data_IF_338470100394
#
_entry.id   IF_338470100394
#
_cell.length_a   1.000
_cell.length_b   1.000
_cell.length_c   1.000
_cell.angle_alpha   90.00
_cell.angle_beta   90.00
_cell.angle_gamma   90.00
#
_symmetry.space_group_name_H-M   'P 1'
#
loop_
_entity.id
_entity.type
_entity.pdbx_description
1 polymer ?
#
# COMPACT_ATOMS: atom_id res chain seq x y z
N UNK A 1 -78.47 4.16 11.69
CA UNK A 1 -77.67 4.65 10.74
C UNK A 1 -76.27 4.95 11.38
N UNK A 2 -75.05 5.20 10.27
CA UNK A 2 -73.99 5.00 9.81
C UNK A 2 -72.81 5.66 11.29
N UNK A 3 -71.80 5.13 11.43
CA UNK A 3 -70.63 4.33 10.37
C UNK A 3 -69.62 3.85 11.18
N UNK A 4 -69.09 2.81 10.66
CA UNK A 4 -67.61 2.48 10.59
C UNK A 4 -66.49 3.52 11.53
N UNK A 5 -66.13 2.26 12.12
CA UNK A 5 -64.35 2.35 12.71
C UNK A 5 -63.87 1.07 12.60
N UNK A 6 -62.80 0.42 11.62
CA UNK A 6 -62.61 -0.81 11.65
C UNK A 6 -60.78 -0.11 11.75
N UNK A 7 -59.76 -0.27 12.55
CA UNK A 7 -58.53 0.35 12.56
C UNK A 7 -57.80 -0.44 12.88
N UNK A 8 -56.95 -1.76 12.46
CA UNK A 8 -56.14 -2.03 12.35
C UNK A 8 -55.38 -2.10 13.39
N UNK A 9 -54.98 -3.28 14.40
CA UNK A 9 -53.96 -3.65 15.20
C UNK A 9 -52.53 -4.16 14.37
N UNK A 10 -51.92 -2.45 14.39
CA UNK A 10 -50.59 -3.03 13.19
C UNK A 10 -49.70 -3.13 13.96
N UNK A 11 -48.86 -4.50 13.55
CA UNK A 11 -48.16 -5.85 14.11
C UNK A 11 -46.81 -4.49 14.07
N UNK A 12 -46.73 -3.80 14.87
CA UNK A 12 -45.39 -3.15 15.02
C UNK A 12 -44.09 -4.22 15.58
N UNK A 13 -43.98 -5.37 14.55
CA UNK A 13 -42.62 -6.11 14.08
C UNK A 13 -41.26 -4.85 14.07
N UNK A 14 -41.14 -4.50 15.20
CA UNK A 14 -39.59 -3.59 15.34
C UNK A 14 -38.66 -4.65 14.82
N UNK A 15 -38.47 -4.70 13.71
CA UNK A 15 -36.99 -5.07 12.79
C UNK A 15 -35.81 -4.37 13.59
N UNK A 16 -35.72 -4.81 15.01
CA UNK A 16 -33.85 -4.49 15.06
C UNK A 16 -32.90 -5.07 14.10
N UNK A 17 -32.70 -4.14 12.68
CA UNK A 17 -31.74 -4.47 12.20
C UNK A 17 -30.47 -3.69 13.34
N UNK A 18 -29.96 -5.16 13.78
CA UNK A 18 -28.41 -4.98 14.17
C UNK A 18 -27.86 -4.67 13.15
N UNK A 19 -27.04 -3.53 12.92
CA UNK A 19 -26.15 -2.46 12.01
C UNK A 19 -24.90 -3.50 12.52
N UNK A 20 -24.64 -4.63 12.19
CA UNK A 20 -23.07 -5.49 12.32
C UNK A 20 -22.30 -4.28 11.87
N UNK A 21 -21.46 -3.70 12.55
CA UNK A 21 -20.63 -2.55 12.47
C UNK A 21 -19.56 -3.42 11.66
N UNK A 22 -19.81 -3.44 9.59
CA UNK A 22 -18.89 -3.81 9.20
C UNK A 22 -17.03 -3.69 9.50
N UNK A 23 -16.28 -4.44 9.66
CA UNK A 23 -15.14 -4.43 9.71
C UNK A 23 -14.24 -2.94 9.43
N UNK A 24 -13.70 -2.64 9.41
CA UNK A 24 -13.21 -1.59 8.51
C UNK A 24 -11.79 -3.10 7.25
N UNK A 25 -12.25 -2.70 6.11
CA UNK A 25 -11.62 -3.59 5.23
C UNK A 25 -9.70 -3.17 5.48
N UNK A 26 -9.08 -3.69 5.05
CA UNK A 26 -7.63 -3.29 4.96
C UNK A 26 -6.95 -3.93 3.45
N UNK A 27 -7.76 -2.61 2.48
CA UNK A 27 -7.16 -3.79 1.24
C UNK A 27 -5.89 -4.02 0.70
N UNK A 28 -4.64 -3.33 1.23
CA UNK A 28 -3.60 -2.67 0.76
C UNK A 28 -2.54 -2.80 1.81
N UNK A 29 -1.28 -2.31 1.24
CA UNK A 29 -0.10 -1.62 2.02
C UNK A 29 -0.40 -0.31 2.96
N UNK A 30 -0.31 -0.84 4.05
CA UNK A 30 -0.86 -0.11 5.06
C UNK A 30 -2.25 1.12 5.08
N UNK A 31 -3.33 -0.28 4.79
CA UNK A 31 -5.16 0.11 4.80
C UNK A 31 -5.18 1.01 4.07
N UNK A 32 -6.22 1.77 3.97
CA UNK A 32 -6.50 2.77 3.03
C UNK A 32 -5.83 3.74 2.58
N UNK A 33 -6.39 4.13 1.49
CA UNK A 33 -5.20 4.83 0.96
C UNK A 33 -3.06 4.81 0.87
N UNK A 34 -3.44 3.60 2.10
CA UNK A 34 -1.94 3.77 2.57
C UNK A 34 -1.91 4.60 3.79
N UNK A 35 -2.82 5.36 4.56
CA UNK A 35 -2.45 5.94 5.40
C UNK A 35 -1.86 5.11 6.84
N UNK A 36 -2.33 4.13 7.21
CA UNK A 36 -1.67 2.99 8.08
C UNK A 36 -2.51 3.82 9.52
N UNK A 37 -4.09 4.36 9.19
CA UNK A 37 -4.96 4.46 10.12
C UNK A 37 -6.01 3.58 10.55
N UNK A 38 -6.54 3.23 11.62
CA UNK A 38 -7.70 2.48 11.89
C UNK A 38 -8.34 3.11 12.95
N UNK A 39 -9.64 3.04 12.64
CA UNK A 39 -10.83 4.03 14.06
C UNK A 39 -11.07 2.93 14.55
N UNK A 40 -10.59 1.72 14.69
CA UNK A 40 -11.28 0.40 15.75
C UNK A 40 -10.36 0.91 16.89
N UNK A 41 -11.05 0.87 17.89
CA UNK A 41 -10.82 1.14 19.64
C UNK A 41 -10.69 -0.05 20.39
N UNK A 42 -10.09 -0.17 21.49
CA UNK A 42 -10.09 -0.71 22.32
C UNK A 42 -8.65 -1.57 22.01
N UNK A 43 -7.76 -1.53 21.75
CA UNK A 43 -6.74 -2.10 21.27
C UNK A 43 -6.07 -1.80 22.49
N UNK A 44 -5.64 -2.98 22.89
CA UNK A 44 -4.74 -3.17 24.68
C UNK A 44 -3.54 -2.53 24.29
N UNK A 45 -2.69 -1.78 24.98
CA UNK A 45 -1.88 -1.01 25.29
C UNK A 45 -0.64 -2.09 26.09
N UNK A 46 -1.05 -3.30 26.35
CA UNK A 46 -0.26 -4.03 27.55
C UNK A 46 -1.20 -5.40 26.20
N UNK A 47 -0.71 -6.58 25.64
CA UNK A 47 -0.74 -7.51 25.50
C UNK A 47 -0.13 -9.25 26.04
N UNK A 48 -1.27 -9.68 26.24
CA UNK A 48 -0.83 -11.41 26.36
C UNK A 48 -1.18 -12.36 25.55
N UNK A 49 -0.83 -13.06 25.88
CA UNK A 49 -1.14 -14.62 25.29
C UNK A 49 -2.68 -14.70 24.87
N UNK A 50 -3.58 -14.31 26.00
CA UNK A 50 -5.11 -14.42 26.11
C UNK A 50 -5.29 -13.36 25.06
N UNK A 51 -4.46 -12.19 24.47
CA UNK A 51 -5.33 -10.82 24.07
C UNK A 51 -5.48 -11.61 22.49
N UNK A 52 -4.87 -12.51 22.04
CA UNK A 52 -4.71 -13.14 20.79
C UNK A 52 -5.71 -13.89 20.41
N UNK A 53 -6.80 -13.33 19.33
CA UNK A 53 -7.88 -13.94 18.66
C UNK A 53 -7.05 -15.97 18.23
N UNK A 54 -6.20 -16.04 17.40
CA UNK A 54 -5.46 -16.61 16.92
C UNK A 54 -4.18 -16.72 16.47
N UNK A 55 -3.36 -17.89 16.20
CA UNK A 55 -1.89 -17.80 16.13
C UNK A 55 -1.70 -18.95 15.53
N UNK A 56 -1.09 -18.57 14.01
CA UNK A 56 -0.41 -19.78 13.26
C UNK A 56 0.91 -19.17 12.79
N UNK A 57 1.55 -20.72 12.56
CA UNK A 57 2.85 -20.10 11.38
C UNK A 57 2.56 -20.52 10.44
N UNK A 58 3.47 -19.73 9.16
CA UNK A 58 3.39 -19.86 8.26
C UNK A 58 4.76 -20.72 7.82
N UNK A 59 4.27 -21.01 6.71
CA UNK A 59 5.49 -21.60 6.22
C UNK A 59 6.56 -20.68 5.47
N UNK A 60 7.76 -20.59 5.60
CA UNK A 60 8.84 -20.01 5.52
C UNK A 60 8.55 -18.38 6.03
N UNK A 61 9.62 -17.42 5.19
CA UNK A 61 9.54 -16.31 5.99
C UNK A 61 8.89 -15.45 5.04
N UNK A 62 8.14 -14.36 5.64
CA UNK A 62 7.57 -12.98 5.04
C UNK A 62 7.51 -11.78 5.43
N UNK A 63 7.88 -10.51 4.97
CA UNK A 63 7.88 -9.42 5.56
C UNK A 63 6.24 -8.39 5.09
N UNK A 64 5.97 -8.67 3.61
CA UNK A 64 4.58 -8.54 4.03
C UNK A 64 3.35 -7.87 5.09
N UNK A 65 2.74 -6.95 4.41
CA UNK A 65 1.61 -6.81 5.99
C UNK A 65 0.62 -7.98 5.70
N UNK A 66 -0.05 -7.86 5.96
CA UNK A 66 -1.68 -8.94 6.02
C UNK A 66 -2.62 -7.83 5.60
N UNK A 67 -3.31 -8.41 4.79
CA UNK A 67 -4.42 -7.20 4.17
C UNK A 67 -5.89 -8.62 4.32
N UNK A 68 -6.52 -7.60 4.65
CA UNK A 68 -8.09 -8.17 5.20
C UNK A 68 -9.43 -7.28 4.24
N UNK A 69 -10.15 -8.30 3.74
CA UNK A 69 -10.99 -8.12 3.33
C UNK A 69 -12.32 -8.90 3.80
N UNK A 70 -13.08 -8.17 4.53
CA UNK A 70 -13.94 -8.44 5.54
C UNK A 70 -13.53 -9.94 6.14
N UNK A 71 -13.85 -11.50 6.16
CA UNK A 71 -13.53 -12.23 6.69
C UNK A 71 -12.36 -13.08 5.94
N UNK A 72 -11.58 -12.42 4.22
CA UNK A 72 -10.29 -13.02 3.77
C UNK A 72 -9.03 -12.18 4.05
N UNK A 73 -8.45 -12.80 4.99
CA UNK A 73 -6.70 -12.42 4.93
C UNK A 73 -5.99 -13.10 4.14
N UNK A 74 -5.03 -11.85 3.52
CA UNK A 74 -3.84 -12.14 2.57
C UNK A 74 -2.90 -12.36 3.03
N UNK A 75 -1.79 -12.87 2.91
CA UNK A 75 -0.71 -12.20 3.38
C UNK A 75 0.80 -13.02 2.36
N UNK A 76 1.76 -13.18 2.77
CA UNK A 76 3.26 -13.54 1.63
C UNK A 76 4.38 -14.32 2.42
N UNK A 77 4.94 -15.26 1.87
CA UNK A 77 5.79 -15.47 2.27
C UNK A 77 7.25 -16.40 0.83
N UNK A 78 8.19 -16.52 1.11
CA UNK A 78 8.86 -17.01 0.51
C UNK A 78 10.46 -18.03 1.10
N UNK A 79 10.71 -18.79 0.58
CA UNK A 79 11.75 -19.98 0.47
C UNK A 79 12.98 -19.14 1.14
N UNK A 80 13.76 -19.30 1.48
CA UNK A 80 15.47 -19.00 1.48
C UNK A 80 16.04 -18.78 0.39
N UNK A 81 16.36 -18.17 -0.17
CA UNK A 81 16.63 -17.54 -1.62
C UNK A 81 15.93 -17.43 -2.53
N UNK A 82 14.57 -16.97 -1.96
CA UNK A 82 13.69 -16.83 -2.81
C UNK A 82 13.25 -17.33 -4.08
N UNK A 83 13.59 -18.88 -4.28
CA UNK A 83 13.30 -19.46 -5.37
C UNK A 83 11.97 -19.98 -5.27
N UNK A 84 11.03 -19.55 -4.53
CA UNK A 84 9.72 -20.49 -3.83
C UNK A 84 8.79 -19.11 -3.45
N UNK A 85 7.89 -18.70 -3.89
CA UNK A 85 7.15 -17.83 -3.07
C UNK A 85 5.82 -18.20 -3.43
N UNK A 86 5.04 -17.50 -1.59
CA UNK A 86 4.02 -17.98 -0.91
C UNK A 86 2.79 -17.17 -1.20
N UNK A 87 1.50 -17.20 -1.60
CA UNK A 87 0.34 -16.22 -1.59
C UNK A 87 -0.61 -17.57 -0.76
N UNK A 88 -0.88 -17.09 0.79
CA UNK A 88 -1.83 -17.63 1.83
C UNK A 88 -3.38 -17.00 1.69
N UNK A 89 -4.42 -17.38 1.52
CA UNK A 89 -5.58 -16.99 2.30
C UNK A 89 -5.98 -17.46 3.17
N UNK A 90 -6.39 -16.81 4.26
CA UNK A 90 -6.47 -17.46 5.67
C UNK A 90 -8.03 -16.61 6.07
N UNK A 91 -8.61 -17.50 6.71
CA UNK A 91 -10.00 -17.25 7.23
C UNK A 91 -9.57 -16.04 8.45
N UNK A 92 -10.03 -14.79 8.07
CA UNK A 92 -9.41 -13.75 9.29
C UNK A 92 -9.98 -14.14 11.20
N UNK A 93 -11.01 -14.43 11.13
CA UNK A 93 -11.46 -15.02 12.32
C UNK A 93 -11.03 -16.18 13.27
N UNK A 94 -10.24 -17.18 12.17
CA UNK A 94 -10.20 -18.29 12.87
C UNK A 94 -8.13 -18.32 12.64
N UNK A 95 -7.77 -18.07 11.64
CA UNK A 95 -6.18 -18.34 11.02
C UNK A 95 -6.59 -19.20 10.69
N UNK A 96 -7.29 -20.02 9.97
CA UNK A 96 -7.17 -21.09 9.29
C UNK A 96 -6.56 -20.75 7.93
N UNK A 97 -5.89 -21.79 7.33
CA UNK A 97 -5.47 -21.44 5.83
C UNK A 97 -6.37 -22.12 4.46
N UNK A 98 -7.26 -21.56 3.77
CA UNK A 98 -8.58 -21.78 3.09
C UNK A 98 -7.78 -22.41 1.07
N UNK A 99 -6.83 -21.55 1.24
CA UNK A 99 -5.49 -21.94 0.20
C UNK A 99 -4.46 -21.00 0.63
N UNK A 100 -3.77 -21.73 -0.21
CA UNK A 100 -1.86 -21.58 -0.61
C UNK A 100 -2.00 -21.38 -2.09
N UNK A 101 -1.05 -20.85 -2.72
CA UNK A 101 -0.65 -20.93 -4.19
C UNK A 101 0.72 -20.37 -3.83
N UNK A 102 1.68 -20.39 -5.11
CA UNK A 102 3.10 -20.87 -4.82
C UNK A 102 3.35 -20.54 -6.55
N UNK A 103 4.66 -19.72 -6.36
CA UNK A 103 5.10 -18.78 -7.67
C UNK A 103 6.57 -19.92 -7.12
N UNK A 104 7.24 -19.98 -8.47
CA UNK A 104 8.67 -20.00 -8.52
C UNK A 104 9.47 -19.09 -9.88
N UNK A 105 10.61 -18.75 -8.64
CA UNK A 105 11.56 -17.33 -9.02
C UNK A 105 12.67 -17.70 -9.12
N UNK A 106 13.59 -17.24 -9.76
CA UNK A 106 14.98 -17.39 -9.76
C UNK A 106 15.33 -17.25 -8.02
N UNK A 107 16.25 -17.79 -7.45
CA UNK A 107 16.92 -17.24 -6.44
C UNK A 107 17.44 -15.88 -6.76
N UNK A 108 17.30 -14.53 -5.78
CA UNK A 108 17.78 -13.51 -5.74
C UNK A 108 18.31 -12.81 -4.58
N UNK A 109 18.93 -12.04 -4.72
CA UNK A 109 19.58 -11.45 -3.41
C UNK A 109 18.77 -10.20 -3.07
N UNK A 110 19.09 -9.74 -1.71
CA UNK A 110 18.26 -9.37 -1.28
C UNK A 110 19.13 -8.04 0.21
N UNK A 111 18.42 -7.22 0.52
CA UNK A 111 19.08 -6.31 2.35
C UNK A 111 18.60 -7.58 3.12
N UNK A 112 19.14 -7.53 4.23
CA UNK A 112 18.98 -8.94 5.55
C UNK A 112 17.77 -7.97 6.64
N UNK A 113 17.01 -6.60 6.23
CA UNK A 113 16.17 -6.11 6.68
C UNK A 113 15.06 -6.28 5.83
N UNK A 114 15.17 -7.22 4.36
CA UNK A 114 13.78 -6.84 3.76
C UNK A 114 13.55 -8.92 3.59
N UNK A 115 13.04 -9.72 3.02
CA UNK A 115 12.10 -10.61 2.56
C UNK A 115 11.88 -10.54 0.89
N UNK A 116 11.72 -12.11 0.61
CA UNK A 116 11.42 -11.97 -0.94
C UNK A 116 10.40 -11.77 -1.03
N UNK A 117 9.22 -11.96 -0.10
CA UNK A 117 7.56 -11.54 0.17
C UNK A 117 7.60 -10.18 0.93
N UNK A 118 7.94 -9.16 0.59
CA UNK A 118 8.07 -8.29 1.00
C UNK A 118 7.02 -7.06 0.61
N UNK A 119 6.96 -7.16 -0.18
CA UNK A 119 5.74 -6.78 -1.23
C UNK A 119 4.70 -6.93 -0.32
N UNK A 120 3.55 -6.03 -0.38
CA UNK A 120 1.96 -5.85 0.19
C UNK A 120 1.19 -6.25 -0.91
N UNK A 121 0.46 -7.38 -0.39
CA UNK A 121 -0.54 -7.63 -1.64
C UNK A 121 -1.94 -6.68 -2.17
N UNK A 122 -2.52 -6.16 -2.85
CA UNK A 122 -3.19 -5.85 -2.35
C UNK A 122 -4.83 -6.42 -3.08
N UNK A 123 -6.17 -5.97 -2.70
CA UNK A 123 -7.16 -6.75 -3.07
C UNK A 123 -8.70 -5.33 -3.47
N UNK A 124 -9.22 -5.81 -4.66
CA UNK A 124 -10.77 -5.09 -5.03
C UNK A 124 -11.41 -5.85 -4.05
N UNK A 125 -11.49 -6.13 -3.53
CA UNK A 125 -12.69 -7.56 -2.84
C UNK A 125 -13.21 -8.76 -3.43
N UNK A 126 -12.83 -8.92 -4.79
CA UNK A 126 -12.59 -9.87 -5.36
C UNK A 126 -11.83 -10.87 -6.16
N UNK A 127 -10.46 -10.04 -5.94
CA UNK A 127 -9.36 -10.91 -6.47
C UNK A 127 -7.97 -10.36 -5.28
N UNK A 128 -7.39 -10.72 -5.46
CA UNK A 128 -5.65 -10.30 -4.81
C UNK A 128 -4.81 -10.52 -6.13
N UNK A 129 -3.75 -9.60 -5.78
CA UNK A 129 -3.36 -9.05 -6.73
C UNK A 129 -1.46 -8.87 -5.71
N UNK A 130 -0.94 -9.55 -6.48
CA UNK A 130 0.79 -10.20 -5.44
C UNK A 130 1.27 -9.44 -6.57
N UNK A 131 2.75 -8.78 -6.28
CA UNK A 131 3.86 -8.28 -6.95
C UNK A 131 5.02 -9.03 -6.10
N UNK A 132 6.03 -9.75 -6.65
CA UNK A 132 6.95 -10.48 -6.88
C UNK A 132 7.94 -9.91 -7.78
N UNK A 133 9.32 -9.81 -7.36
CA UNK A 133 10.81 -9.86 -8.46
C UNK A 133 11.78 -10.67 -7.70
N UNK A 134 12.40 -11.42 -9.14
CA UNK A 134 13.94 -11.96 -8.89
C UNK A 134 14.52 -10.95 -10.04
N UNK A 135 15.63 -10.98 -9.90
CA UNK A 135 16.96 -10.15 -10.81
C UNK A 135 16.66 -10.11 -12.29
N UNK A 136 15.71 -11.09 -13.16
CA UNK A 136 15.13 -10.95 -13.85
C UNK A 136 14.02 -11.09 -14.26
N UNK A 137 12.63 -10.65 -13.54
CA UNK A 137 11.47 -10.78 -13.31
C UNK A 137 11.08 -10.16 -12.44
N UNK A 138 10.26 -8.68 -13.07
CA UNK A 138 9.00 -8.37 -12.33
C UNK A 138 7.87 -8.75 -12.61
N UNK A 139 7.11 -9.58 -11.77
CA UNK A 139 6.19 -10.74 -11.84
C UNK A 139 4.91 -9.83 -11.15
N UNK A 140 3.77 -9.65 -11.54
CA UNK A 140 2.72 -10.26 -11.39
C UNK A 140 1.09 -10.90 -11.43
N UNK A 141 0.74 -11.13 -10.34
CA UNK A 141 -0.21 -12.12 -10.00
C UNK A 141 -1.63 -12.29 -9.53
N UNK A 142 -2.71 -12.26 -9.77
CA UNK A 142 -3.90 -11.70 -9.68
C UNK A 142 -4.65 -13.35 -9.35
N UNK A 143 -5.25 -13.85 -8.40
CA UNK A 143 -6.20 -14.76 -8.02
C UNK A 143 -7.63 -14.67 -7.59
N UNK A 144 -8.68 -15.04 -8.12
CA UNK A 144 -9.42 -14.73 -7.26
C UNK A 144 -9.51 -15.33 -5.44
N UNK A 145 -10.69 -14.81 -4.94
CA UNK A 145 -10.77 -15.25 -3.45
C UNK A 145 -11.20 -17.03 -3.14
N UNK A 146 -10.90 -17.53 -4.17
CA UNK A 146 -11.58 -19.20 -4.22
C UNK A 146 -10.30 -19.71 -4.36
N UNK A 147 -8.83 -19.18 -4.98
CA UNK A 147 -7.18 -19.47 -5.28
C UNK A 147 -7.46 -19.79 -6.89
N UNK A 148 -8.57 -19.40 -7.21
CA UNK A 148 -8.13 -19.43 -9.02
C UNK A 148 -7.23 -18.84 -9.48
N UNK A 149 -6.61 -18.61 -10.18
CA UNK A 149 -5.23 -17.59 -11.11
C UNK A 149 -6.40 -17.49 -12.21
N UNK A 150 -6.57 -15.67 -12.16
CA UNK A 150 -7.12 -15.42 -13.02
C UNK A 150 -5.83 -14.75 -14.54
N UNK A 151 -5.16 -14.17 -13.84
CA UNK A 151 -3.91 -13.72 -14.90
C UNK A 151 -2.65 -13.32 -14.45
N UNK A 152 -1.34 -13.54 -15.24
CA UNK A 152 -0.27 -12.94 -14.57
C UNK A 152 0.21 -12.24 -15.65
N UNK A 153 1.38 -10.65 -15.76
CA UNK A 153 1.86 -10.23 -15.99
C UNK A 153 3.53 -10.59 -15.67
N UNK A 154 4.43 -10.40 -16.63
CA UNK A 154 5.69 -10.37 -16.44
C UNK A 154 6.37 -8.57 -16.86
N UNK A 155 7.20 -7.73 -16.44
CA UNK A 155 7.12 -7.03 -16.18
C UNK A 155 8.48 -5.94 -16.74
N UNK A 156 8.83 -7.08 -17.37
CA UNK A 156 11.00 -7.09 -17.37
C UNK A 156 11.66 -7.86 -16.33
N UNK A 157 12.99 -7.24 -16.69
CA UNK A 157 13.66 -7.24 -15.63
C UNK A 157 13.70 -6.06 -14.11
N UNK A 158 14.03 -6.68 -12.96
CA UNK A 158 13.80 -5.94 -11.54
C UNK A 158 15.30 -6.30 -11.34
N UNK A 159 16.07 -4.71 -10.96
CA UNK A 159 17.20 -4.62 -10.18
C UNK A 159 17.33 -3.63 -9.32
N UNK A 160 17.65 -4.28 -7.51
CA UNK A 160 17.22 -3.50 -6.78
C UNK A 160 18.73 -4.22 -6.02
N UNK A 161 19.58 -2.94 -5.31
CA UNK A 161 20.40 -3.47 -3.86
C UNK A 161 19.82 -3.95 -3.13
N UNK A 162 18.11 -3.71 -2.55
CA UNK A 162 17.55 -4.64 -1.35
C UNK A 162 16.72 -5.08 -1.67
N UNK A 163 16.53 -5.70 -2.88
CA UNK A 163 15.28 -6.63 -3.17
C UNK A 163 14.12 -5.76 -3.95
N UNK A 164 13.09 -6.54 -3.28
CA UNK A 164 11.57 -5.25 -3.93
C UNK A 164 11.13 -4.95 -3.24
N UNK A 165 10.09 -4.26 -2.33
CA UNK A 165 9.49 -3.53 -1.48
C UNK A 165 8.29 -2.61 -1.36
N UNK A 166 8.50 -2.29 -2.83
CA UNK A 166 7.23 -1.04 -2.81
C UNK A 166 6.01 -2.46 -3.29
N UNK A 167 4.92 -1.48 -2.99
CA UNK A 167 3.20 -2.58 -3.10
C UNK A 167 2.58 -1.99 -4.41
N UNK A 168 1.94 -3.33 -4.70
CA UNK A 168 0.80 -2.88 -6.33
C UNK A 168 -0.50 -1.40 -5.25
N UNK A 169 -0.58 -0.96 -6.10
CA UNK A 169 -2.21 0.21 -5.14
C UNK A 169 -3.37 -0.16 -6.37
N UNK A 170 -4.48 -0.16 -5.80
CA UNK A 170 -5.90 0.13 -6.57
C UNK A 170 -6.36 1.20 -6.38
N UNK A 171 -6.95 1.37 -7.43
CA UNK A 171 -7.98 2.81 -7.39
C UNK A 171 -8.80 2.79 -9.00
N UNK A 172 -10.29 2.43 -8.79
CA UNK A 172 -11.22 2.87 -9.79
C UNK A 172 -10.75 1.82 -10.91
N UNK A 173 -10.72 0.49 -10.50
CA UNK A 173 -10.24 -0.49 -11.54
C UNK A 173 -8.78 -0.55 -12.01
N UNK A 174 -7.76 0.00 -11.86
CA UNK A 174 -6.53 0.15 -12.04
C UNK A 174 -5.46 -0.44 -11.07
N UNK A 175 -4.76 -1.11 -11.49
CA UNK A 175 -3.80 -1.66 -10.67
C UNK A 175 -2.56 -1.34 -10.71
N UNK A 176 -2.06 -0.20 -9.84
CA UNK A 176 -0.61 1.16 -10.36
C UNK A 176 0.24 -0.20 -9.73
N UNK A 177 1.46 -0.35 -10.40
CA UNK A 177 2.77 -1.05 -10.38
C UNK A 177 3.97 0.14 -10.39
N UNK A 178 4.46 0.50 -8.86
CA UNK A 178 6.22 1.07 -8.61
C UNK A 178 6.63 0.54 -9.42
N UNK A 179 7.67 0.81 -10.53
CA UNK A 179 9.26 0.39 -10.61
C UNK A 179 10.10 0.87 -11.06
N UNK A 180 10.28 1.58 -9.23
CA UNK A 180 11.91 1.96 -9.50
C UNK A 180 12.92 1.22 -9.28
N UNK A 181 13.88 1.48 -9.61
CA UNK A 181 14.67 0.27 -9.75
C UNK A 181 16.19 0.55 -10.53
N UNK A 182 17.10 -0.05 -9.98
CA UNK A 182 18.57 0.65 -10.81
C UNK A 182 18.88 0.50 -12.19
N UNK A 183 17.58 0.54 -13.25
CA UNK A 183 17.35 0.19 -14.31
C UNK A 183 16.04 1.38 -14.92
N UNK A 184 16.04 0.98 -16.08
CA UNK A 184 14.71 1.32 -16.84
C UNK A 184 13.57 1.57 -15.47
N UNK A 185 13.09 2.47 -15.15
CA UNK A 185 12.06 2.77 -13.99
C UNK A 185 10.58 3.25 -14.15
N UNK A 186 9.78 2.67 -13.96
CA UNK A 186 8.41 2.79 -14.55
C UNK A 186 7.06 3.25 -13.58
N UNK A 187 5.98 3.92 -13.85
CA UNK A 187 5.15 3.90 -13.16
C UNK A 187 4.09 3.10 -13.84
N UNK A 188 3.58 1.75 -13.76
CA UNK A 188 2.70 0.85 -15.33
C UNK A 188 1.21 1.10 -14.28
N UNK A 189 0.34 1.24 -15.13
CA UNK A 189 -1.12 0.72 -14.48
C UNK A 189 -1.56 -0.03 -15.64
N UNK A 190 -1.95 -1.11 -15.00
CA UNK A 190 -2.96 -2.16 -15.64
C UNK A 190 -4.39 -2.22 -15.37
N UNK A 191 -4.86 -2.88 -15.86
CA UNK A 191 -6.68 -3.04 -15.88
C UNK A 191 -6.28 -4.05 -14.81
N UNK A 192 -6.82 -3.84 -13.55
CA UNK A 192 -7.40 -4.99 -12.42
C UNK A 192 -7.66 -6.27 -13.03
N UNK A 193 -8.58 -6.29 -13.45
CA UNK A 193 -9.53 -7.37 -14.56
C UNK A 193 -8.82 -8.41 -15.57
N UNK A 194 -8.39 -7.58 -16.26
CA UNK A 194 -7.22 -8.51 -16.92
C UNK A 194 -6.13 -8.71 -17.02
N UNK A 195 -5.20 -8.23 -15.86
CA UNK A 195 -3.99 -7.64 -15.98
C UNK A 195 -3.18 -6.80 -17.95
N UNK A 196 -4.23 -6.50 -18.56
CA UNK A 196 -3.79 -5.94 -19.77
C UNK A 196 -3.36 -4.42 -19.59
N UNK A 197 -2.30 -3.69 -19.86
CA UNK A 197 -1.73 -2.59 -19.89
C UNK A 197 -2.52 -1.21 -20.43
N UNK A 198 -2.68 -0.45 -19.14
CA UNK A 198 -3.47 0.96 -19.59
C UNK A 198 -2.55 2.19 -20.33
N UNK A 199 -1.21 2.76 -19.35
CA UNK A 199 -0.25 3.26 -19.47
C UNK A 199 0.63 2.71 -19.13
N UNK A 200 2.28 3.56 -19.46
CA UNK A 200 3.31 3.10 -18.85
C UNK A 200 3.84 4.59 -18.83
N UNK A 201 4.47 5.37 -17.80
CA UNK A 201 5.41 6.11 -17.46
C UNK A 201 6.18 6.20 -17.07
N UNK A 202 7.65 6.52 -18.41
CA UNK A 202 9.07 6.42 -18.07
C UNK A 202 9.52 7.17 -16.69
N UNK A 203 10.32 6.85 -15.80
CA UNK A 203 10.61 7.56 -15.05
C UNK A 203 12.18 7.49 -15.01
N UNK A 204 12.81 8.73 -14.59
CA UNK A 204 14.31 8.48 -14.76
C UNK A 204 14.95 7.55 -13.64
N UNK A 205 16.28 7.13 -14.15
CA UNK A 205 16.90 5.98 -13.01
C UNK A 205 17.56 7.02 -12.09
N UNK A 206 17.66 6.37 -11.11
CA UNK A 206 18.40 6.48 -9.66
C UNK A 206 18.80 5.75 -8.94
N UNK A 207 18.90 6.00 -7.53
CA UNK A 207 18.54 4.57 -6.37
C UNK A 207 17.57 4.23 -6.30
N UNK A 208 17.05 2.68 -6.31
CA UNK A 208 15.97 2.10 -5.98
C UNK A 208 14.78 2.73 -5.10
N UNK A 209 13.59 3.16 -5.46
CA UNK A 209 12.65 3.44 -4.72
C UNK A 209 12.26 2.47 -3.80
N UNK A 210 11.57 2.38 -2.69
CA UNK A 210 10.49 1.29 -2.43
C UNK A 210 9.67 1.79 -1.79
N UNK A 211 9.29 2.96 -1.68
CA UNK A 211 7.83 4.23 -1.45
C UNK A 211 6.95 3.30 -2.38
N UNK A 212 6.12 3.04 -1.57
CA UNK A 212 4.60 2.77 -2.04
C UNK A 212 3.52 3.75 -2.46
N UNK A 213 3.24 4.05 -3.80
CA UNK A 213 2.40 5.23 -3.69
C UNK A 213 1.01 5.31 -3.25
N UNK A 214 0.80 6.71 -3.31
CA UNK A 214 -0.75 7.38 -2.80
C UNK A 214 -1.60 7.87 -4.07
N UNK A 215 -3.14 8.17 -3.26
CA UNK A 215 -3.76 8.45 -4.53
C UNK A 215 -4.46 9.78 -3.79
N UNK A 216 -4.34 11.01 -4.45
CA UNK A 216 -4.73 12.00 -4.06
C UNK A 216 -5.72 12.66 -4.43
N UNK A 217 -6.72 13.81 -4.33
CA UNK A 217 -7.35 14.52 -5.22
C UNK A 217 -6.76 15.57 -5.69
N UNK A 218 -6.88 15.78 -7.25
CA UNK A 218 -5.84 16.68 -8.37
C UNK A 218 -6.76 18.25 -7.66
N UNK A 219 -7.47 18.87 -7.18
CA UNK A 219 -8.24 19.87 -7.25
C UNK A 219 -8.58 20.50 -7.45
N UNK A 220 -9.70 19.29 -8.77
CA UNK A 220 -10.59 19.63 -9.98
C UNK A 220 -11.30 18.42 -10.19
N UNK A 221 -11.29 17.68 -9.37
CA UNK A 221 -12.47 16.55 -9.05
C UNK A 221 -12.14 15.39 -9.67
N UNK A 222 -10.32 15.13 -9.80
CA UNK A 222 -10.16 13.94 -10.10
C UNK A 222 -9.08 13.35 -9.29
N UNK A 223 -8.53 12.38 -9.41
CA UNK A 223 -7.42 11.78 -8.62
C UNK A 223 -5.99 12.14 -9.35
N UNK A 224 -4.71 11.90 -8.56
CA UNK A 224 -3.61 11.72 -8.89
C UNK A 224 -2.98 10.77 -8.03
N UNK A 225 -2.02 9.85 -8.64
CA UNK A 225 -0.97 9.27 -8.05
C UNK A 225 0.33 10.12 -7.41
N UNK A 226 0.26 10.23 -6.32
CA UNK A 226 1.86 10.36 -6.09
C UNK A 226 3.08 9.72 -5.59
N UNK A 227 3.87 9.80 -6.42
CA UNK A 227 5.57 8.84 -5.68
C UNK A 227 6.49 9.50 -5.30
N UNK A 228 7.22 9.13 -4.83
CA UNK A 228 8.38 9.62 -4.29
C UNK A 228 9.62 8.76 -5.01
N UNK A 229 10.82 9.54 -5.45
CA UNK A 229 12.41 8.58 -5.56
C UNK A 229 12.69 9.75 -5.50
N UNK A 230 14.38 9.18 -5.59
CA UNK A 230 15.70 10.55 -5.43
C UNK A 230 15.60 11.33 -7.11
N UNK A 231 15.49 10.21 -8.04
CA UNK A 231 15.56 11.00 -9.45
C UNK A 231 14.61 11.59 -9.62
N UNK A 232 12.99 11.67 -9.69
CA UNK A 232 11.94 12.17 -9.81
C UNK A 232 11.25 13.22 -8.64
N UNK A 233 12.20 13.32 -7.38
CA UNK A 233 11.23 13.90 -6.40
C UNK A 233 10.33 13.31 -5.97
N UNK A 234 9.57 14.41 -5.41
CA UNK A 234 7.82 14.10 -5.58
C UNK A 234 7.28 14.27 -6.38
N UNK A 235 6.84 13.48 -7.59
CA UNK A 235 5.50 13.43 -8.37
C UNK A 235 4.38 13.14 -8.22
N UNK A 236 3.20 14.30 -8.64
CA UNK A 236 1.87 13.75 -8.90
C UNK A 236 1.69 13.67 -10.38
N UNK A 237 1.28 12.21 -10.27
CA UNK A 237 1.25 12.01 -11.66
C UNK A 237 -0.58 11.11 -11.85
N UNK A 238 -1.22 12.00 -13.66
CA UNK A 238 -2.27 11.83 -13.45
C UNK A 238 -2.84 10.28 -13.67
N UNK A 239 -3.80 9.71 -12.78
CA UNK A 239 -4.01 8.36 -12.74
C UNK A 239 -4.56 7.62 -13.84
N UNK A 240 -4.88 8.50 -14.86
CA UNK A 240 -5.89 7.87 -15.97
C UNK A 240 -4.76 7.61 -16.89
N UNK A 241 -4.06 9.01 -17.64
CA UNK A 241 -2.76 8.44 -18.38
C UNK A 241 -1.54 8.92 -18.55
N UNK A 242 -1.69 8.23 -16.73
CA UNK A 242 -0.11 8.14 -16.76
C UNK A 242 1.01 9.74 -16.48
N UNK A 243 0.40 10.88 -17.19
CA UNK A 243 0.93 11.80 -17.69
C UNK A 243 1.39 12.44 -16.14
N UNK A 244 2.87 12.97 -16.11
CA UNK A 244 3.24 13.93 -15.32
C UNK A 244 2.23 15.18 -15.13
N UNK A 245 1.75 15.48 -13.90
CA UNK A 245 1.23 16.36 -13.44
C UNK A 245 2.00 17.56 -13.10
N UNK A 246 3.15 17.21 -12.17
CA UNK A 246 3.48 17.93 -11.61
C UNK A 246 5.24 17.44 -11.07
N UNK A 247 6.01 18.06 -10.50
CA UNK A 247 7.93 17.03 -9.98
C UNK A 247 8.25 18.24 -9.42
N UNK A 248 8.71 17.61 -8.19
CA UNK A 248 9.82 18.87 -7.23
C UNK A 248 10.81 18.39 -8.27
N UNK A 249 11.98 19.20 -7.07
CA UNK A 249 13.53 18.66 -7.76
C UNK A 249 13.96 17.94 -7.07
N UNK A 250 15.05 16.92 -7.74
CA UNK A 250 15.72 15.53 -7.10
C UNK A 250 15.24 15.78 -5.29
N UNK A 251 15.08 14.66 -4.81
CA UNK A 251 15.54 14.39 -3.64
C UNK A 251 17.08 14.44 -3.34
N UNK A 252 17.68 14.51 -1.98
CA UNK A 252 18.76 14.73 -1.97
C UNK A 252 19.07 12.68 -1.57
N UNK A 253 18.72 11.81 -1.35
CA UNK A 253 18.42 11.07 -0.64
C UNK A 253 17.66 9.73 -1.19
N UNK A 254 17.67 8.59 -1.12
CA UNK A 254 17.03 7.47 -1.29
C UNK A 254 15.18 7.72 -0.60
N UNK A 255 14.27 7.20 -1.20
CA UNK A 255 13.26 7.04 -0.24
C UNK A 255 12.67 5.99 -0.02
N UNK A 256 12.57 5.20 1.04
CA UNK A 256 12.31 3.79 1.08
C UNK A 256 10.64 4.00 1.96
N UNK A 257 10.47 5.24 3.27
CA UNK A 257 8.78 5.22 3.67
C UNK A 257 7.89 5.80 2.42
N UNK A 258 6.70 5.48 2.61
CA UNK A 258 5.92 5.78 1.62
C UNK A 258 5.09 6.88 2.21
N UNK A 259 5.21 8.04 1.33
CA UNK A 259 3.99 8.88 1.83
C UNK A 259 3.08 9.16 2.66
N UNK A 260 2.75 10.16 3.94
CA UNK A 260 1.43 10.17 4.33
C UNK A 260 0.50 11.51 3.32
N UNK A 261 -0.57 11.33 3.11
CA UNK A 261 -1.50 12.54 2.79
C UNK A 261 -1.90 13.01 3.53
N UNK A 262 -2.33 14.15 3.43
CA UNK A 262 -3.78 15.41 4.32
C UNK A 262 -3.41 16.21 3.94
N UNK A 263 -5.03 16.94 4.22
CA UNK A 263 -5.31 18.10 3.58
C UNK A 263 -4.68 18.86 2.23
N UNK A 264 -4.49 18.22 1.25
CA UNK A 264 -3.47 18.95 -0.20
C UNK A 264 -2.29 18.78 0.12
N UNK A 265 -1.63 17.97 1.07
CA UNK A 265 -0.29 18.13 1.51
C UNK A 265 0.31 16.53 1.50
N UNK A 266 1.16 16.43 0.62
CA UNK A 266 2.64 15.30 1.15
C UNK A 266 3.22 15.52 1.86
N UNK A 267 3.25 14.42 3.00
CA UNK A 267 4.54 14.46 3.97
C UNK A 267 5.65 13.19 3.46
N UNK A 268 6.29 13.86 3.38
CA UNK A 268 7.37 12.57 2.74
C UNK A 268 9.16 12.38 3.87
N UNK A 269 9.31 11.65 3.42
CA UNK A 269 11.14 11.37 3.70
C UNK A 269 12.07 10.60 2.99
N UNK A 270 13.41 11.25 2.93
CA UNK A 270 14.42 10.25 2.57
C UNK A 270 15.58 10.00 3.25
N UNK A 271 16.34 9.45 3.45
CA UNK A 271 17.85 9.30 4.20
C UNK A 271 18.50 8.06 3.56
N UNK A 272 19.76 7.92 4.17
CA UNK A 272 20.66 6.89 3.39
C UNK A 272 21.45 6.43 4.98
N UNK A 273 22.10 5.28 4.71
CA UNK A 273 22.67 4.53 6.22
C UNK A 273 21.84 4.21 7.16
N UNK A 274 20.70 3.85 7.05
CA UNK A 274 19.60 3.81 8.03
C UNK A 274 19.37 4.78 9.17
N UNK A 275 19.49 6.02 8.25
CA UNK A 275 18.60 7.48 9.06
C UNK A 275 17.92 8.52 8.46
N UNK A 276 17.44 9.14 8.77
CA UNK A 276 16.36 10.21 8.19
C UNK A 276 17.57 11.05 8.12
N UNK A 277 17.37 12.02 6.95
CA UNK A 277 18.07 12.88 6.76
C UNK A 277 17.50 14.30 5.96
N UNK A 278 16.22 13.81 5.79
CA UNK A 278 15.35 14.98 5.00
C UNK A 278 13.74 14.83 4.69
N UNK A 279 12.93 15.86 4.84
CA UNK A 279 12.14 15.84 5.29
C UNK A 279 11.82 16.95 4.93
N UNK A 280 9.96 17.02 3.47
CA UNK A 280 9.32 17.90 3.12
C UNK A 280 7.73 17.53 3.41
N UNK A 281 7.15 18.84 3.46
CA UNK A 281 5.59 19.12 2.95
C UNK A 281 5.74 19.60 2.10
N UNK A 282 4.89 19.23 0.67
CA UNK A 282 4.73 19.34 -0.68
C UNK A 282 3.16 19.21 -0.95
N UNK A 283 2.47 20.58 -1.78
CA UNK A 283 1.56 21.06 -2.21
C UNK A 283 1.24 19.78 -3.04
N UNK A 284 0.09 19.31 -3.05
CA UNK A 284 -0.80 18.18 -4.30
C UNK A 284 -1.32 19.23 -5.44
N UNK A 285 -2.23 20.25 -5.04
CA UNK A 285 -2.44 20.84 -6.42
C UNK A 285 -1.44 21.27 -7.39
N UNK A 286 -1.97 20.68 -8.88
CA UNK A 286 -1.22 21.10 -9.87
C UNK A 286 -1.41 22.30 -10.12
N UNK A 287 -1.87 23.38 -10.12
CA UNK A 287 -1.81 25.06 -9.97
C UNK A 287 -0.79 25.70 -9.15
N UNK A 288 -0.55 24.94 -8.04
CA UNK A 288 0.81 25.01 -7.41
C UNK A 288 2.06 25.77 -8.14
N UNK A 289 2.68 26.88 -8.18
CA UNK A 289 4.18 26.69 -8.83
C UNK A 289 5.33 25.95 -8.20
N UNK A 290 6.29 25.89 -9.02
CA UNK A 290 7.16 24.97 -8.46
C UNK A 290 7.84 25.25 -7.33
N UNK A 291 8.32 26.65 -7.31
CA UNK A 291 9.04 27.41 -6.54
C UNK A 291 7.92 27.41 -4.93
N UNK A 292 6.76 27.49 -4.85
CA UNK A 292 6.11 27.20 -3.76
C UNK A 292 5.74 26.16 -3.09
N UNK A 293 6.28 24.94 -4.00
CA UNK A 293 5.27 23.66 -3.54
C UNK A 293 5.95 22.98 -2.54
N UNK A 294 7.11 23.08 -2.05
CA UNK A 294 7.69 22.88 -0.96
C UNK A 294 7.38 23.84 0.50
N UNK A 295 6.52 23.62 0.92
CA UNK A 295 5.90 24.84 2.03
C UNK A 295 6.70 24.16 3.45
N UNK A 296 7.25 22.92 3.22
CA UNK A 296 7.91 22.90 4.95
C UNK A 296 8.96 21.89 4.43
N UNK A 297 10.09 21.70 5.15
CA UNK A 297 10.95 21.08 5.40
C UNK A 297 11.76 21.15 6.80
N UNK A 298 12.51 19.63 7.19
CA UNK A 298 12.99 19.72 7.87
C UNK A 298 14.22 18.80 7.64
N UNK A 299 15.92 18.23 8.48
CA UNK A 299 17.06 17.71 7.99
C UNK A 299 16.89 17.30 9.81
N UNK A 300 16.06 17.05 10.81
CA UNK A 300 16.54 16.86 11.92
C UNK A 300 15.27 15.75 12.56
N UNK A 301 15.75 14.50 13.14
CA UNK A 301 15.13 13.90 14.22
C UNK A 301 14.07 13.26 13.24
N UNK A 302 14.40 12.72 11.78
CA UNK A 302 13.73 12.10 10.71
C UNK A 302 13.64 10.82 10.83
N UNK A 303 12.48 9.90 10.60
CA UNK A 303 12.26 8.45 10.21
C UNK A 303 13.08 8.41 8.92
N UNK A 304 13.76 6.92 8.25
CA UNK A 304 14.02 6.61 6.80
C UNK A 304 13.42 5.77 6.41
N UNK A 305 13.20 4.32 7.29
CA UNK A 305 12.17 3.33 6.71
C UNK A 305 10.78 3.82 6.99
N UNK A 306 10.43 3.78 8.15
CA UNK A 306 9.40 4.20 8.84
C UNK A 306 8.36 5.16 8.03
N UNK A 307 6.99 4.54 7.87
CA UNK A 307 6.15 5.61 7.00
C UNK A 307 5.48 6.57 8.47
N UNK A 308 5.72 8.19 7.69
CA UNK A 308 4.71 9.22 8.53
C UNK A 308 3.37 8.24 8.39
N UNK A 309 2.61 8.94 9.45
CA UNK A 309 1.39 9.03 10.12
C UNK A 309 0.44 10.20 10.04
N UNK A 310 -0.78 10.66 9.55
CA UNK A 310 -1.07 11.98 9.94
C UNK A 310 -2.58 11.30 10.62
N UNK A 311 -2.91 11.65 11.58
CA UNK A 311 -4.56 11.86 12.60
C UNK A 311 -4.90 13.07 13.16
N UNK A 312 -5.86 13.36 13.00
CA UNK A 312 -5.93 14.35 13.91
C UNK A 312 -5.45 15.78 13.46
N UNK A 313 -4.78 15.90 12.62
CA UNK A 313 -4.58 17.21 12.54
C UNK A 313 -3.05 17.17 12.85
N UNK A 314 -2.43 15.89 13.21
CA UNK A 314 -1.19 15.80 13.68
C UNK A 314 -0.24 14.43 12.78
N UNK A 315 1.14 15.31 12.72
CA UNK A 315 1.82 13.81 12.20
C UNK A 315 2.97 13.59 12.73
N UNK A 316 3.07 12.51 12.61
CA UNK A 316 3.40 11.32 13.58
C UNK A 316 5.07 10.57 12.48
N UNK A 317 5.77 11.08 13.09
CA UNK A 317 7.37 10.45 12.84
C UNK A 317 7.80 9.26 13.81
N UNK A 318 7.96 7.92 13.54
CA UNK A 318 8.63 7.07 14.25
C UNK A 318 9.83 6.89 13.62
N UNK A 319 10.75 7.11 14.42
CA UNK A 319 12.49 7.09 13.80
C UNK A 319 12.51 5.53 13.81
N UNK A 320 13.75 4.75 13.25
CA UNK A 320 14.45 3.84 12.87
C UNK A 320 15.13 3.34 14.35
N UNK A 321 15.05 4.06 15.39
CA UNK A 321 16.14 4.06 16.77
C UNK A 321 14.84 4.16 17.79
N UNK A 322 13.20 4.30 17.50
CA UNK A 322 12.39 4.37 18.00
C UNK A 322 11.84 5.36 19.01
N UNK A 323 12.40 6.47 18.49
CA UNK A 323 11.94 8.06 18.77
C UNK A 323 11.04 8.06 18.24
N UNK A 324 9.31 8.53 18.88
CA UNK A 324 8.48 8.83 17.90
C UNK A 324 8.46 10.80 18.12
N UNK A 325 8.23 11.55 17.29
CA UNK A 325 8.13 12.63 16.66
C UNK A 325 6.73 13.40 16.65
N UNK A 326 5.81 13.60 17.13
CA UNK A 326 4.76 15.16 16.47
C UNK A 326 5.34 16.11 16.35
N UNK A 327 4.79 16.27 15.16
CA UNK A 327 4.92 17.53 14.36
C UNK A 327 3.22 18.22 14.45
#
# INVERSE_FOLDING_TARGET
MRRLSLILVACVLSSIVSAQALAQNWARFRGENGAGVSDLKGIPSTWTDSDYAWKIELPHVGHSSPIIWEKTLFVTSATEGGGERFVHCLDADSGQERWQASIKLNESKKHQKNSWASSTPATDGTRVYVLFADDTRLLVVAWNFDGEEIWRRELGAYNSEHGLGASPILHEGLLIIPNDQLGPSSLIALQAESGEPVWQSERSPGKTSYSTPVIVSNGSGGFQIVCLSESNGVTGVDLLTGKVNWQTPKLPYRTVASPAASDGLIFMVCGEGGSGKYFAAVQTDPAVSAESRIVFERKTRLPYVPCPVVRNGMLFLWGDKGILVCL
#
